data_IF_526999018763
#
_entry.id   IF_526999018763
#
_cell.length_a   1.000
_cell.length_b   1.000
_cell.length_c   1.000
_cell.angle_alpha   90.00
_cell.angle_beta   90.00
_cell.angle_gamma   90.00
#
_symmetry.space_group_name_H-M   'P 1'
#
loop_
_entity.id
_entity.type
_entity.pdbx_description
1 polymer ?
#
# COMPACT_ATOMS: atom_id res chain seq x y z
N UNK A 1 -17.54 11.23 -23.38
CA UNK A 1 -17.09 10.98 -22.69
C UNK A 1 -16.54 11.50 -21.60
N UNK A 2 -17.08 11.45 -20.27
CA UNK A 2 -17.01 12.61 -18.80
C UNK A 2 -15.52 12.50 -19.10
N UNK A 3 -14.74 14.06 -18.69
CA UNK A 3 -13.40 14.27 -18.76
C UNK A 3 -12.66 13.45 -17.69
N UNK A 4 -13.07 13.34 -16.33
CA UNK A 4 -13.28 12.54 -15.14
C UNK A 4 -12.62 11.08 -15.75
N UNK A 5 -13.01 10.59 -16.65
CA UNK A 5 -12.92 9.21 -17.09
C UNK A 5 -11.42 8.99 -18.19
N UNK A 6 -11.06 10.53 -18.15
CA UNK A 6 -9.58 10.46 -18.71
C UNK A 6 -8.50 10.39 -18.19
N UNK A 7 -9.04 11.04 -16.85
CA UNK A 7 -7.65 11.07 -16.03
C UNK A 7 -7.30 9.57 -15.30
N UNK A 8 -8.38 9.11 -15.16
CA UNK A 8 -8.80 7.62 -14.46
C UNK A 8 -7.98 6.60 -15.70
N UNK A 9 -8.20 6.71 -16.71
CA UNK A 9 -7.96 5.98 -17.52
C UNK A 9 -6.02 6.42 -17.69
N UNK A 10 -5.49 7.11 -18.03
CA UNK A 10 -4.25 7.79 -18.33
C UNK A 10 -3.40 7.03 -17.10
N UNK A 11 -3.72 7.18 -15.48
CA UNK A 11 -3.28 6.47 -14.36
C UNK A 11 -3.31 5.06 -14.24
N UNK A 12 -4.29 4.55 -14.43
CA UNK A 12 -4.46 3.00 -15.26
C UNK A 12 -3.49 2.54 -15.76
N UNK A 13 -3.96 2.82 -17.16
CA UNK A 13 -2.40 2.92 -18.67
C UNK A 13 -0.89 2.88 -18.10
N UNK A 14 -0.69 3.99 -17.16
CA UNK A 14 1.00 3.99 -16.46
C UNK A 14 0.87 3.14 -15.18
N UNK A 15 -0.28 3.13 -14.35
CA UNK A 15 -0.13 1.32 -13.61
C UNK A 15 0.37 0.43 -14.63
N UNK A 16 -0.74 0.07 -15.42
CA UNK A 16 -0.63 -1.08 -16.18
C UNK A 16 1.19 -0.63 -16.89
N UNK A 17 1.47 0.33 -17.73
CA UNK A 17 2.67 0.54 -18.17
C UNK A 17 3.82 0.02 -17.45
N UNK A 18 3.66 0.62 -15.91
CA UNK A 18 4.94 -0.29 -15.07
C UNK A 18 4.32 -1.08 -14.94
N UNK A 19 3.75 -2.35 -14.70
CA UNK A 19 3.21 -3.60 -14.49
C UNK A 19 4.00 -5.02 -15.66
N UNK A 20 3.40 -3.99 -16.78
CA UNK A 20 3.55 -4.88 -18.22
C UNK A 20 5.34 -4.49 -18.33
N UNK A 21 5.53 -3.84 -17.98
CA UNK A 21 7.37 -3.66 -18.32
C UNK A 21 7.96 -4.52 -17.89
N UNK A 22 7.96 -4.51 -16.31
CA UNK A 22 8.28 -5.83 -15.51
C UNK A 22 7.89 -7.38 -15.86
N UNK A 23 6.79 -7.67 -16.42
CA UNK A 23 6.19 -8.74 -17.18
C UNK A 23 6.98 -9.06 -18.39
N UNK A 24 6.80 -8.47 -19.26
CA UNK A 24 7.39 -8.38 -20.36
C UNK A 24 8.89 -8.57 -20.21
N UNK A 25 9.63 -7.59 -19.41
CA UNK A 25 10.95 -8.11 -19.49
C UNK A 25 11.45 -9.35 -18.96
N UNK A 26 10.66 -10.12 -18.33
CA UNK A 26 10.44 -12.04 -17.68
C UNK A 26 10.22 -12.84 -19.02
N UNK A 27 8.90 -12.26 -19.69
CA UNK A 27 8.60 -12.95 -20.88
C UNK A 27 9.14 -13.25 -21.86
N UNK A 28 9.93 -11.93 -22.19
CA UNK A 28 11.20 -11.64 -23.08
C UNK A 28 12.76 -12.11 -23.01
N UNK A 29 12.90 -12.20 -21.60
CA UNK A 29 14.30 -12.94 -21.28
C UNK A 29 14.45 -14.46 -21.57
N UNK A 30 12.74 -15.05 -20.90
CA UNK A 30 12.62 -15.99 -21.21
C UNK A 30 12.47 -16.72 -22.90
N UNK A 31 11.82 -15.98 -23.12
CA UNK A 31 11.72 -16.65 -25.00
C UNK A 31 13.07 -16.18 -25.23
N UNK A 32 13.63 -15.10 -25.37
CA UNK A 32 15.49 -15.05 -25.65
C UNK A 32 16.49 -16.49 -25.22
N UNK A 33 16.19 -16.70 -23.90
CA UNK A 33 16.36 -18.00 -23.29
C UNK A 33 16.39 -19.42 -23.84
N UNK A 34 14.77 -19.49 -24.17
CA UNK A 34 14.35 -20.30 -24.84
C UNK A 34 15.07 -20.79 -26.52
N UNK A 35 14.43 -19.54 -26.86
CA UNK A 35 15.01 -19.61 -28.05
C UNK A 35 16.72 -19.86 -28.25
N UNK A 36 17.37 -19.16 -28.12
CA UNK A 36 19.10 -19.07 -27.83
C UNK A 36 19.56 -20.66 -27.02
N UNK A 37 18.82 -21.31 -26.19
CA UNK A 37 18.42 -22.72 -25.63
C UNK A 37 18.10 -23.95 -26.65
N UNK A 38 17.27 -23.74 -27.79
CA UNK A 38 16.48 -24.54 -28.67
C UNK A 38 17.83 -24.21 -29.86
N UNK A 39 18.55 -23.47 -29.98
CA UNK A 39 19.50 -23.26 -30.75
C UNK A 39 20.69 -24.09 -30.45
N UNK A 40 21.14 -23.93 -29.35
CA UNK A 40 22.44 -24.76 -28.67
C UNK A 40 21.87 -26.84 -28.21
N UNK A 41 21.07 -27.17 -28.16
CA UNK A 41 19.91 -28.07 -27.85
C UNK A 41 19.89 -28.45 -29.30
N UNK A 42 20.10 -27.96 -30.13
CA UNK A 42 20.06 -28.56 -32.04
C UNK A 42 21.16 -28.96 -32.32
N UNK A 43 22.09 -27.80 -32.17
CA UNK A 43 23.47 -27.69 -32.38
C UNK A 43 24.27 -28.49 -31.69
N UNK A 44 24.19 -29.04 -30.29
CA UNK A 44 25.22 -29.53 -29.66
C UNK A 44 24.81 -30.93 -29.04
N UNK A 45 23.48 -31.34 -29.04
CA UNK A 45 22.68 -32.29 -28.30
C UNK A 45 22.57 -34.18 -29.30
N UNK A 46 22.50 -33.52 -30.48
CA UNK A 46 22.08 -34.61 -31.71
C UNK A 46 20.89 -35.41 -30.94
N UNK A 47 19.64 -34.52 -30.28
CA UNK A 47 18.39 -35.14 -29.52
C UNK A 47 18.40 -36.32 -28.43
N UNK A 48 19.94 -36.11 -27.73
CA UNK A 48 19.85 -37.85 -26.67
C UNK A 48 19.73 -36.65 -25.52
N UNK A 49 19.43 -35.37 -25.06
CA UNK A 49 19.31 -34.90 -23.67
C UNK A 49 18.65 -34.30 -23.55
N UNK A 50 17.62 -34.44 -22.28
CA UNK A 50 16.39 -34.01 -21.72
C UNK A 50 16.79 -32.36 -21.82
N UNK A 51 15.57 -31.47 -21.54
CA UNK A 51 15.45 -29.94 -21.87
C UNK A 51 15.90 -29.09 -20.69
N UNK A 52 17.19 -29.19 -20.48
CA UNK A 52 17.82 -28.62 -19.18
C UNK A 52 17.97 -27.49 -18.97
N UNK A 53 18.19 -26.40 -20.62
CA UNK A 53 17.91 -25.28 -20.78
C UNK A 53 16.98 -24.81 -20.23
N UNK A 54 15.59 -25.68 -20.71
CA UNK A 54 14.13 -25.02 -20.12
C UNK A 54 14.27 -24.95 -19.03
N UNK A 55 14.64 -25.80 -18.19
CA UNK A 55 14.46 -26.23 -16.62
C UNK A 55 15.34 -24.90 -16.02
N UNK A 56 16.67 -24.76 -16.45
CA UNK A 56 17.38 -23.60 -15.68
C UNK A 56 16.33 -22.25 -16.11
N UNK A 57 16.05 -21.89 -17.54
CA UNK A 57 14.96 -20.85 -17.42
C UNK A 57 13.94 -20.64 -16.92
N UNK A 58 13.28 -21.90 -16.78
CA UNK A 58 11.91 -22.13 -15.74
C UNK A 58 12.48 -21.41 -14.55
N UNK A 59 13.49 -22.05 -13.68
CA UNK A 59 13.94 -21.85 -12.61
C UNK A 59 14.19 -20.13 -12.64
N UNK A 60 14.99 -19.26 -13.60
CA UNK A 60 15.54 -18.07 -13.75
C UNK A 60 14.41 -17.20 -13.50
N UNK A 61 13.12 -17.02 -14.87
CA UNK A 61 11.65 -16.46 -15.12
C UNK A 61 11.36 -16.96 -13.46
N UNK A 62 11.22 -17.68 -12.82
CA UNK A 62 10.08 -18.26 -11.71
C UNK A 62 11.00 -17.23 -10.99
N UNK A 63 12.18 -17.45 -10.44
CA UNK A 63 12.71 -16.67 -9.45
C UNK A 63 13.09 -15.03 -9.91
N UNK A 64 13.49 -14.77 -10.70
CA UNK A 64 13.18 -13.24 -11.41
C UNK A 64 11.81 -12.95 -11.09
N UNK A 65 11.25 -13.11 -11.29
CA UNK A 65 9.44 -12.67 -11.17
C UNK A 65 9.42 -13.28 -10.08
N UNK A 66 9.57 -13.98 -8.75
CA UNK A 66 9.43 -13.56 -7.36
C UNK A 66 10.36 -12.76 -6.63
N UNK A 67 11.38 -12.89 -7.20
CA UNK A 67 12.21 -11.58 -6.48
C UNK A 67 11.98 -10.37 -5.98
N UNK A 68 11.32 -9.88 -7.92
CA UNK A 68 10.96 -8.52 -7.78
C UNK A 68 9.90 -8.29 -6.84
N UNK A 69 9.09 -9.31 -6.93
CA UNK A 69 7.29 -8.99 -6.12
C UNK A 69 8.18 -9.13 -4.75
N UNK A 70 8.58 -10.23 -4.30
CA UNK A 70 8.90 -10.21 -2.97
C UNK A 70 9.24 -8.93 -2.31
N UNK A 71 10.63 -8.07 -3.03
CA UNK A 71 11.24 -6.60 -3.23
C UNK A 71 9.74 -5.70 -2.47
N UNK A 72 9.30 -5.75 -3.39
CA UNK A 72 7.91 -4.57 -3.03
C UNK A 72 7.55 -5.01 -1.77
N UNK A 73 6.49 -6.61 -1.73
CA UNK A 73 5.64 -6.74 -0.96
C UNK A 73 6.77 -6.56 0.75
N UNK A 74 7.77 -6.77 0.73
CA UNK A 74 8.34 -6.56 2.14
C UNK A 74 8.26 -5.35 2.34
N UNK A 75 8.39 -4.37 1.19
CA UNK A 75 8.53 -3.11 1.55
C UNK A 75 7.17 -2.12 2.09
N UNK A 76 6.27 -2.21 1.40
CA UNK A 76 4.81 -2.74 1.27
C UNK A 76 4.20 -2.85 3.07
N UNK A 77 4.62 -3.70 3.59
CA UNK A 77 4.23 -4.07 4.76
C UNK A 77 5.26 -3.75 5.68
N UNK A 78 5.97 -3.66 5.70
CA UNK A 78 6.42 -2.16 6.71
C UNK A 78 6.60 -0.90 6.70
N UNK A 79 5.86 -0.46 5.92
CA UNK A 79 5.03 1.09 5.80
C UNK A 79 3.70 1.15 6.00
N UNK A 80 2.96 0.02 6.04
CA UNK A 80 1.70 -0.22 6.75
C UNK A 80 1.95 -0.21 8.04
N UNK A 81 2.50 -1.24 8.76
CA UNK A 81 3.03 -1.06 10.60
C UNK A 81 3.16 -0.11 11.05
N UNK A 82 4.00 0.64 9.94
CA UNK A 82 4.51 2.28 10.90
C UNK A 82 3.46 2.93 10.64
N UNK A 83 2.59 3.36 9.42
CA UNK A 83 1.46 3.61 9.82
C UNK A 83 0.50 3.47 10.22
N UNK A 84 0.27 2.28 10.84
CA UNK A 84 -0.69 2.05 11.84
C UNK A 84 -0.68 1.78 13.01
N UNK A 85 1.35 1.97 13.60
CA UNK A 85 1.54 2.38 14.76
C UNK A 85 1.92 3.87 15.23
N UNK A 86 1.77 4.81 14.25
CA UNK A 86 1.62 6.20 13.94
C UNK A 86 0.49 6.86 14.44
N UNK A 87 -1.16 6.12 14.12
CA UNK A 87 -2.33 6.89 13.50
C UNK A 87 -2.55 5.97 15.17
N UNK A 88 -2.25 4.98 15.98
CA UNK A 88 -2.52 4.52 16.82
C UNK A 88 -1.93 5.19 18.39
N UNK A 89 -0.73 5.49 18.42
CA UNK A 89 -0.09 7.02 19.24
C UNK A 89 -1.21 8.34 19.22
N UNK A 90 -1.29 8.50 17.85
CA UNK A 90 -1.99 9.99 17.83
C UNK A 90 -3.58 9.71 18.55
N UNK A 91 -4.40 8.64 18.54
CA UNK A 91 -5.69 8.72 19.00
C UNK A 91 -5.40 8.20 20.39
N UNK A 92 -4.44 8.02 21.00
CA UNK A 92 -4.22 7.35 22.25
C UNK A 92 -3.80 8.95 22.86
N UNK A 93 -3.05 9.59 22.34
CA UNK A 93 -2.92 10.88 22.66
C UNK A 93 -4.23 11.89 22.98
N UNK A 94 -4.58 11.74 21.83
CA UNK A 94 -5.96 12.05 21.61
C UNK A 94 -6.69 11.71 22.88
N UNK A 95 -7.54 10.45 23.15
CA UNK A 95 -8.04 9.89 24.04
C UNK A 95 -7.85 10.48 25.49
N UNK A 96 -6.35 10.22 25.27
CA UNK A 96 -5.46 11.05 26.76
C UNK A 96 -5.97 12.40 27.18
N UNK A 97 -5.98 13.05 26.53
CA UNK A 97 -6.34 14.90 26.27
C UNK A 97 -7.43 14.61 26.16
N UNK A 98 -8.65 14.13 26.03
CA UNK A 98 -9.80 14.21 25.74
C UNK A 98 -10.43 13.35 27.58
N UNK A 99 -9.79 12.58 27.90
CA UNK A 99 -9.62 12.11 29.48
C UNK A 99 -9.67 13.35 30.50
N UNK A 100 -8.22 13.65 30.50
CA UNK A 100 -7.62 15.18 31.29
C UNK A 100 -8.62 16.26 31.03
N UNK A 101 -9.67 16.63 29.90
CA UNK A 101 -10.23 17.19 29.96
C UNK A 101 -11.64 17.11 30.33
N UNK A 102 -11.82 15.41 30.79
CA UNK A 102 -12.91 15.33 31.43
C UNK A 102 -12.59 15.16 32.75
N UNK A 103 -11.36 14.88 33.03
CA UNK A 103 -11.07 14.94 34.53
C UNK A 103 -11.09 15.96 35.16
N UNK A 104 -10.65 17.33 34.45
CA UNK A 104 -10.81 18.47 35.13
C UNK A 104 -12.20 18.64 36.05
N UNK A 105 -12.93 18.93 37.36
CA UNK A 105 -14.09 19.38 37.61
C UNK A 105 -14.41 20.67 37.00
N UNK A 106 -15.74 20.31 36.69
CA UNK A 106 -16.86 21.21 35.90
C UNK A 106 -16.05 22.38 36.72
N UNK A 107 -16.04 23.85 36.40
CA UNK A 107 -16.38 24.85 36.96
C UNK A 107 -17.47 25.13 37.78
N UNK A 108 -17.71 24.73 38.94
CA UNK A 108 -19.35 25.23 39.61
C UNK A 108 -19.76 25.92 39.43
N UNK A 109 -20.64 26.01 38.65
CA UNK A 109 -21.88 27.17 38.26
C UNK A 109 -22.30 27.83 39.60
N UNK A 110 -21.19 28.48 39.84
CA UNK A 110 -21.91 29.30 41.08
C UNK A 110 -23.76 29.82 41.20
N UNK A 111 -24.22 29.24 42.00
CA UNK A 111 -25.41 29.63 41.84
C UNK A 111 -25.57 30.93 42.93
N UNK A 112 -26.08 32.01 41.66
CA UNK A 112 -26.47 33.72 42.14
C UNK A 112 -27.31 33.10 42.35
N UNK A 113 -27.82 32.70 44.12
CA UNK A 113 -28.92 32.91 45.15
C UNK A 113 -29.13 34.39 45.67
N UNK A 114 -29.45 35.21 45.20
CA UNK A 114 -29.71 36.59 45.68
C UNK A 114 -30.99 36.45 45.13
N UNK A 115 -31.85 36.98 45.78
CA UNK A 115 -33.51 37.06 46.34
C UNK A 115 -33.27 37.50 47.60
N UNK A 116 -33.49 38.64 48.22
CA UNK A 116 -34.57 39.84 47.37
C UNK A 116 -34.34 41.46 47.94
N UNK A 117 -35.04 42.12 47.22
CA UNK A 117 -35.52 43.42 47.80
C UNK A 117 -36.38 44.16 46.33
N UNK A 118 -38.08 43.55 47.19
CA UNK A 118 -38.48 45.05 47.72
C UNK A 118 -39.14 46.26 47.11
N UNK A 119 -39.91 46.88 47.00
CA UNK A 119 -40.45 48.27 46.18
C UNK A 119 -40.56 48.59 44.56
N UNK A 120 -41.18 49.17 44.10
CA UNK A 120 -42.41 50.09 44.53
C UNK A 120 -43.38 50.45 43.43
N UNK A 121 -44.76 50.58 44.14
CA UNK A 121 -45.67 51.02 43.45
C UNK A 121 -45.30 52.06 41.95
N UNK A 122 -46.19 52.24 40.90
CA UNK A 122 -47.20 52.91 40.40
C UNK A 122 -48.08 52.85 39.02
N UNK A 123 -49.61 52.99 39.51
CA UNK A 123 -50.26 53.02 38.76
C UNK A 123 -50.82 53.51 37.48
#
# INVERSE_FOLDING_TARGET
MRPETKKYLNEIFRILAHASTMGAAMVFSTFAGVWFGYWLDTDVFEGRTHPWFTIIFFLFGLAGGIKNLLLLSNRLKKKTEQWSKEEREKSLNNAKKQAEIKTEPKPQTQKSQDLPEDWDDDD
#
